data_IF_945245572039
#
_entry.id   IF_945245572039
#
_cell.length_a   1.000
_cell.length_b   1.000
_cell.length_c   1.000
_cell.angle_alpha   90.00
_cell.angle_beta   90.00
_cell.angle_gamma   90.00
#
_symmetry.space_group_name_H-M   'P 1'
#
loop_
_entity.id
_entity.type
_entity.pdbx_description
1 polymer ?
#
# COMPACT_ATOMS: atom_id res chain seq x y z
N UNK A 1 89.20 13.85 -59.36
CA UNK A 1 88.22 12.62 -60.30
C UNK A 1 89.08 11.44 -59.99
N UNK A 2 88.39 10.58 -58.51
CA UNK A 2 89.04 9.53 -57.98
C UNK A 2 87.85 8.57 -58.20
N UNK A 3 86.65 9.27 -58.02
CA UNK A 3 85.07 8.45 -57.47
C UNK A 3 84.91 7.87 -59.14
N UNK A 4 84.76 8.36 -60.32
CA UNK A 4 84.70 7.11 -61.35
C UNK A 4 85.50 5.94 -62.02
N UNK A 5 86.13 5.84 -61.44
CA UNK A 5 87.77 4.77 -61.19
C UNK A 5 87.44 3.50 -60.54
N UNK A 6 86.56 3.56 -59.65
CA UNK A 6 85.40 2.95 -58.80
C UNK A 6 84.27 2.25 -59.29
N UNK A 7 84.00 2.45 -60.65
CA UNK A 7 82.84 1.84 -61.14
C UNK A 7 82.99 1.04 -62.38
N UNK A 8 84.33 1.14 -62.91
CA UNK A 8 84.91 0.27 -63.80
C UNK A 8 85.39 -1.05 -63.08
N UNK A 9 85.99 -0.63 -61.42
CA UNK A 9 86.43 -2.35 -61.01
C UNK A 9 85.20 -3.54 -60.78
N UNK A 10 85.65 -4.69 -61.13
CA UNK A 10 84.40 -5.46 -60.43
C UNK A 10 84.09 -5.50 -59.15
N UNK A 11 85.23 -5.47 -58.43
CA UNK A 11 85.07 -5.61 -57.11
C UNK A 11 84.22 -4.62 -56.59
N UNK A 12 83.58 -3.71 -56.80
CA UNK A 12 82.58 -2.40 -56.27
C UNK A 12 80.98 -3.47 -56.57
N UNK A 13 80.97 -4.05 -58.17
CA UNK A 13 79.64 -4.58 -58.11
C UNK A 13 79.48 -5.33 -57.74
N UNK A 14 80.50 -6.84 -57.17
CA UNK A 14 80.37 -7.74 -56.28
C UNK A 14 79.67 -7.06 -55.27
N UNK A 15 80.35 -6.02 -54.29
CA UNK A 15 80.38 -5.88 -53.02
C UNK A 15 78.40 -5.08 -53.17
N UNK A 16 77.73 -4.35 -54.00
CA UNK A 16 76.77 -4.18 -54.66
C UNK A 16 75.62 -5.09 -54.68
N UNK A 17 76.39 -6.08 -55.06
CA UNK A 17 75.29 -7.08 -55.37
C UNK A 17 75.38 -7.92 -54.14
N UNK A 18 76.02 -8.26 -53.11
CA UNK A 18 76.12 -8.74 -51.88
C UNK A 18 75.38 -8.14 -50.91
N UNK A 19 75.18 -6.39 -51.34
CA UNK A 19 74.58 -5.43 -50.26
C UNK A 19 73.04 -5.88 -50.51
N UNK A 20 72.81 -5.90 -51.82
CA UNK A 20 71.59 -6.24 -52.36
C UNK A 20 70.98 -7.77 -52.06
N UNK A 21 71.81 -8.35 -51.68
CA UNK A 21 71.40 -9.88 -51.48
C UNK A 21 71.73 -10.04 -49.95
N UNK A 22 72.05 -8.94 -49.36
CA UNK A 22 71.97 -8.97 -47.78
C UNK A 22 70.61 -8.31 -47.21
N UNK A 23 70.25 -7.35 -48.23
CA UNK A 23 69.27 -6.36 -47.62
C UNK A 23 67.99 -7.34 -48.11
N UNK A 24 68.20 -8.19 -49.16
CA UNK A 24 67.01 -8.55 -49.69
C UNK A 24 66.80 -10.10 -48.53
N UNK A 25 67.51 -11.26 -48.09
CA UNK A 25 67.88 -11.59 -47.21
C UNK A 25 67.06 -10.95 -45.72
N UNK A 26 67.74 -9.96 -45.08
CA UNK A 26 67.31 -9.21 -44.40
C UNK A 26 65.31 -8.83 -44.22
N UNK A 27 64.76 -8.14 -45.15
CA UNK A 27 64.09 -8.07 -45.36
C UNK A 27 62.72 -9.24 -45.58
N UNK A 28 63.33 -10.63 -45.98
CA UNK A 28 63.00 -12.07 -46.17
C UNK A 28 62.78 -12.46 -44.45
N UNK A 29 63.70 -11.88 -43.62
CA UNK A 29 64.06 -12.80 -42.25
C UNK A 29 62.94 -11.82 -42.02
N UNK A 30 63.01 -10.41 -41.53
CA UNK A 30 62.03 -9.60 -40.85
C UNK A 30 60.90 -9.76 -41.11
N UNK A 31 60.04 -9.79 -42.14
CA UNK A 31 58.62 -9.71 -42.69
C UNK A 31 58.34 -11.01 -42.98
N UNK A 32 58.95 -12.12 -43.33
CA UNK A 32 58.56 -13.26 -43.40
C UNK A 32 58.94 -14.19 -41.99
N UNK A 33 59.43 -13.85 -41.26
CA UNK A 33 59.81 -14.97 -40.45
C UNK A 33 59.17 -14.41 -39.17
N UNK A 34 60.19 -13.53 -38.48
CA UNK A 34 60.65 -12.75 -37.43
C UNK A 34 58.83 -12.49 -36.87
N UNK A 35 58.11 -11.10 -38.29
CA UNK A 35 56.89 -10.26 -37.77
C UNK A 35 55.61 -11.82 -37.89
N UNK A 36 55.94 -12.70 -38.60
CA UNK A 36 55.14 -13.64 -38.67
C UNK A 36 54.92 -14.64 -37.35
N UNK A 37 56.24 -14.69 -36.47
CA UNK A 37 56.31 -15.50 -35.52
C UNK A 37 55.89 -14.70 -34.37
N UNK A 38 55.88 -13.44 -34.44
CA UNK A 38 55.72 -12.44 -33.31
C UNK A 38 54.78 -12.23 -33.14
N UNK A 39 53.86 -12.34 -34.42
CA UNK A 39 51.68 -11.84 -34.82
C UNK A 39 50.97 -12.82 -34.30
N UNK A 40 51.96 -14.09 -34.11
CA UNK A 40 50.79 -15.22 -34.60
C UNK A 40 49.91 -14.55 -35.29
N UNK A 41 50.21 -14.67 -36.56
CA UNK A 41 49.24 -14.29 -37.98
C UNK A 41 49.06 -15.45 -38.49
N UNK A 42 47.57 -15.95 -37.71
CA UNK A 42 46.74 -17.54 -38.24
C UNK A 42 46.48 -17.55 -37.47
N UNK A 43 46.60 -17.84 -36.17
CA UNK A 43 45.91 -18.44 -34.47
C UNK A 43 45.14 -17.43 -34.56
N UNK A 44 43.52 -17.55 -34.97
CA UNK A 44 42.62 -17.18 -34.36
C UNK A 44 41.30 -18.55 -33.78
N UNK A 45 41.10 -18.14 -32.87
CA UNK A 45 40.08 -18.53 -32.34
C UNK A 45 38.31 -18.26 -32.89
N UNK A 46 37.35 -18.75 -33.00
CA UNK A 46 36.13 -18.13 -33.41
C UNK A 46 35.49 -18.58 -32.00
N UNK A 47 34.72 -17.08 -31.58
CA UNK A 47 33.38 -17.62 -30.96
C UNK A 47 32.71 -18.13 -30.61
N UNK A 48 32.19 -18.86 -29.72
CA UNK A 48 31.46 -19.92 -29.63
C UNK A 48 29.83 -18.78 -29.59
N UNK A 49 28.87 -19.23 -29.24
CA UNK A 49 27.37 -19.16 -29.21
C UNK A 49 27.26 -19.22 -27.61
N UNK A 50 27.41 -17.97 -27.19
CA UNK A 50 27.79 -17.46 -25.69
C UNK A 50 25.89 -17.41 -24.99
N UNK A 51 25.21 -17.34 -25.88
CA UNK A 51 23.70 -16.61 -25.65
C UNK A 51 22.78 -17.61 -25.67
N UNK A 52 23.50 -18.88 -25.93
CA UNK A 52 22.35 -20.09 -24.63
C UNK A 52 22.98 -20.57 -23.88
N UNK A 53 23.88 -20.22 -23.31
CA UNK A 53 24.29 -21.15 -21.97
C UNK A 53 24.45 -19.78 -20.45
N UNK A 54 24.50 -20.24 -19.61
CA UNK A 54 24.74 -19.46 -18.46
C UNK A 54 25.89 -18.86 -18.32
N UNK A 55 26.14 -17.71 -17.75
CA UNK A 55 27.32 -17.00 -17.35
C UNK A 55 28.37 -18.09 -17.21
N UNK A 56 28.54 -19.02 -15.78
CA UNK A 56 29.06 -20.23 -15.47
C UNK A 56 29.66 -21.12 -16.35
N UNK A 57 28.56 -21.59 -17.57
CA UNK A 57 29.19 -21.99 -18.70
C UNK A 57 30.31 -21.51 -19.40
N UNK A 58 29.20 -19.91 -19.67
CA UNK A 58 30.26 -19.22 -20.48
C UNK A 58 31.39 -18.83 -20.28
N UNK A 59 31.73 -18.63 -19.17
CA UNK A 59 33.19 -18.58 -18.31
C UNK A 59 34.06 -19.66 -18.84
N UNK A 60 33.38 -21.22 -18.53
CA UNK A 60 34.68 -22.15 -18.47
C UNK A 60 34.48 -22.15 -20.40
N UNK A 61 33.75 -22.41 -20.98
CA UNK A 61 34.32 -22.33 -22.35
C UNK A 61 35.26 -21.06 -22.70
N UNK A 62 35.10 -19.94 -22.15
CA UNK A 62 35.60 -19.08 -22.74
C UNK A 62 37.63 -19.12 -22.23
N UNK A 63 37.63 -19.92 -20.87
CA UNK A 63 39.00 -20.38 -20.12
C UNK A 63 38.86 -21.09 -21.15
N UNK A 64 38.38 -22.41 -21.57
CA UNK A 64 38.69 -23.54 -22.12
C UNK A 64 39.59 -23.19 -23.68
N UNK A 65 39.02 -21.68 -24.26
CA UNK A 65 40.30 -21.22 -25.79
C UNK A 65 40.71 -19.93 -25.32
N UNK A 66 41.06 -20.22 -23.94
CA UNK A 66 42.41 -19.21 -23.60
C UNK A 66 42.10 -17.43 -24.29
N UNK A 67 40.82 -17.43 -23.54
CA UNK A 67 40.16 -16.29 -23.83
C UNK A 67 40.26 -15.39 -22.23
N UNK A 68 39.51 -14.37 -22.55
CA UNK A 68 39.66 -13.36 -21.50
C UNK A 68 38.13 -12.79 -20.99
N UNK A 69 37.62 -12.49 -20.06
CA UNK A 69 36.02 -11.86 -20.09
C UNK A 69 36.22 -11.12 -18.87
N UNK A 70 35.11 -9.95 -19.54
CA UNK A 70 34.79 -9.08 -18.14
C UNK A 70 33.22 -9.12 -17.66
N UNK A 71 32.50 -8.92 -17.19
CA UNK A 71 30.88 -9.48 -17.20
C UNK A 71 30.76 -8.17 -16.18
N UNK A 72 29.83 -7.83 -17.08
CA UNK A 72 28.53 -6.03 -16.70
C UNK A 72 27.58 -6.88 -16.06
N UNK A 73 26.68 -6.59 -15.37
CA UNK A 73 25.48 -6.81 -15.13
C UNK A 73 24.03 -5.59 -15.47
N UNK A 74 23.01 -6.42 -16.24
CA UNK A 74 22.76 -4.63 -17.05
C UNK A 74 21.43 -4.86 -15.55
N UNK A 75 20.22 -4.35 -16.04
CA UNK A 75 18.68 -4.75 -15.71
C UNK A 75 17.98 -5.58 -15.74
N UNK A 76 17.84 -6.21 -14.71
CA UNK A 76 17.02 -7.70 -14.48
C UNK A 76 16.23 -7.77 -15.51
N UNK A 77 16.21 -8.47 -16.38
CA UNK A 77 14.75 -8.92 -16.95
C UNK A 77 14.01 -10.25 -16.88
N UNK A 78 12.85 -10.00 -16.18
CA UNK A 78 12.42 -11.17 -15.51
C UNK A 78 12.07 -12.52 -16.83
N UNK A 79 12.35 -12.02 -18.39
CA UNK A 79 11.42 -13.02 -18.95
C UNK A 79 13.07 -13.57 -19.50
N UNK A 80 14.16 -13.54 -19.29
CA UNK A 80 15.54 -14.23 -19.03
C UNK A 80 15.86 -15.08 -17.37
N UNK A 81 16.26 -16.47 -18.13
CA UNK A 81 16.69 -16.74 -16.86
C UNK A 81 17.52 -15.99 -16.13
N UNK A 82 17.88 -16.44 -14.70
CA UNK A 82 19.02 -15.87 -13.30
C UNK A 82 20.42 -16.02 -14.12
N UNK A 83 21.28 -15.22 -13.90
CA UNK A 83 22.30 -15.64 -14.58
C UNK A 83 22.89 -16.13 -15.98
N UNK A 84 21.52 -15.72 -16.91
CA UNK A 84 21.70 -16.20 -18.37
C UNK A 84 22.68 -15.15 -18.98
N UNK A 85 23.40 -15.03 -19.97
CA UNK A 85 24.03 -14.55 -21.14
C UNK A 85 22.98 -13.72 -21.56
N UNK A 86 22.94 -12.22 -21.64
CA UNK A 86 21.85 -11.67 -22.54
C UNK A 86 22.72 -11.04 -23.91
N UNK A 87 23.78 -10.63 -23.51
CA UNK A 87 24.63 -9.91 -24.80
C UNK A 87 25.95 -9.90 -24.61
N UNK A 88 26.58 -9.88 -25.31
CA UNK A 88 28.27 -10.41 -25.33
C UNK A 88 29.19 -9.68 -26.83
N UNK A 89 30.39 -8.86 -26.95
CA UNK A 89 30.85 -8.48 -27.84
C UNK A 89 32.46 -9.25 -27.02
N UNK A 90 33.12 -9.23 -28.59
CA UNK A 90 32.65 -9.27 -30.21
C UNK A 90 31.50 -10.74 -30.03
N UNK A 91 30.78 -10.91 -31.17
CA UNK A 91 29.54 -11.79 -31.44
C UNK A 91 30.11 -12.84 -31.77
N UNK A 92 29.06 -13.87 -31.66
CA UNK A 92 29.25 -15.32 -32.10
C UNK A 92 29.95 -15.14 -33.72
N UNK A 93 30.89 -16.41 -33.93
CA UNK A 93 31.25 -16.38 -35.26
C UNK A 93 32.15 -15.60 -35.55
N UNK A 94 32.84 -14.45 -34.65
CA UNK A 94 34.28 -13.70 -34.77
C UNK A 94 35.01 -14.30 -34.38
N UNK A 95 36.27 -14.08 -35.04
CA UNK A 95 37.74 -14.28 -34.78
C UNK A 95 37.98 -13.48 -34.14
N UNK A 96 39.01 -13.60 -33.35
CA UNK A 96 40.10 -13.13 -32.13
C UNK A 96 41.42 -14.29 -31.54
N UNK A 97 41.72 -12.89 -31.27
CA UNK A 97 43.09 -13.75 -30.80
C UNK A 97 43.44 -13.95 -29.26
N UNK A 98 43.85 -15.02 -29.28
CA UNK A 98 44.48 -15.25 -27.87
C UNK A 98 44.69 -13.88 -26.60
N UNK A 99 43.59 -14.87 -25.26
CA UNK A 99 44.05 -13.57 -24.40
C UNK A 99 42.89 -12.50 -24.94
N UNK A 100 41.68 -12.49 -25.73
CA UNK A 100 40.83 -11.24 -26.21
C UNK A 100 40.19 -11.47 -24.89
N UNK A 101 39.65 -9.76 -24.27
CA UNK A 101 38.88 -10.07 -23.51
C UNK A 101 37.43 -10.01 -24.53
N UNK A 102 36.31 -10.67 -24.20
CA UNK A 102 35.13 -10.88 -24.41
C UNK A 102 34.35 -10.09 -23.60
N UNK A 103 33.41 -9.16 -23.58
CA UNK A 103 32.68 -8.25 -22.47
C UNK A 103 31.11 -9.16 -22.63
N UNK A 104 30.63 -9.34 -21.60
CA UNK A 104 29.46 -10.13 -21.63
C UNK A 104 28.67 -9.68 -20.09
N UNK A 105 27.43 -9.23 -20.98
CA UNK A 105 26.07 -8.92 -20.34
C UNK A 105 25.70 -9.87 -19.64
N UNK A 106 25.43 -10.11 -18.23
CA UNK A 106 24.42 -11.28 -17.86
C UNK A 106 23.04 -10.16 -16.75
N UNK A 107 22.79 -11.09 -17.08
CA UNK A 107 20.97 -10.66 -16.63
C UNK A 107 21.55 -11.73 -14.69
N UNK A 108 21.16 -10.41 -14.15
CA UNK A 108 21.21 -10.75 -12.98
C UNK A 108 20.61 -11.54 -11.76
N UNK A 109 20.84 -12.30 -10.65
CA UNK A 109 19.72 -12.86 -9.84
C UNK A 109 18.33 -12.52 -9.46
N UNK A 110 18.37 -11.25 -9.67
CA UNK A 110 17.10 -10.51 -9.37
C UNK A 110 17.26 -9.03 -9.43
N UNK A 111 15.71 -8.75 -9.25
CA UNK A 111 15.17 -7.12 -8.54
C UNK A 111 16.93 -6.13 -7.60
N UNK A 112 17.27 -5.02 -8.01
CA UNK A 112 17.85 -4.45 -7.72
C UNK A 112 17.45 -4.27 -6.36
N UNK A 113 18.10 -4.60 -5.11
CA UNK A 113 17.69 -3.97 -3.76
C UNK A 113 17.34 -2.77 -3.72
N UNK A 114 16.61 -2.10 -2.75
CA UNK A 114 15.83 -0.48 -2.05
C UNK A 114 15.68 -1.00 -0.39
N UNK A 115 15.58 -0.04 -0.30
CA UNK A 115 15.53 0.18 1.31
C UNK A 115 14.03 0.35 1.66
N UNK A 116 13.74 -0.24 3.09
CA UNK A 116 12.40 0.10 3.57
C UNK A 116 12.18 1.38 3.92
N UNK A 117 11.83 2.21 3.18
CA UNK A 117 11.53 3.68 3.89
C UNK A 117 10.74 3.67 5.23
N UNK A 118 11.17 4.63 5.95
CA UNK A 118 10.61 4.81 7.70
C UNK A 118 9.03 5.22 7.50
N UNK A 119 8.39 4.47 7.34
CA UNK A 119 6.81 4.84 7.17
C UNK A 119 5.61 4.24 8.45
N UNK A 120 6.87 3.67 9.63
CA UNK A 120 6.25 3.59 11.09
C UNK A 120 5.56 4.66 12.00
N UNK A 121 4.34 4.69 11.67
CA UNK A 121 3.28 5.75 12.75
C UNK A 121 2.79 6.76 11.35
N UNK A 122 3.40 6.44 10.30
CA UNK A 122 2.89 7.07 9.33
C UNK A 122 1.34 6.97 8.67
N UNK A 123 0.88 7.67 8.00
CA UNK A 123 -0.47 7.51 7.70
C UNK A 123 -0.38 7.11 6.41
N UNK A 124 -1.55 5.87 6.27
CA UNK A 124 -1.94 4.97 5.07
C UNK A 124 -1.26 5.80 3.41
N UNK A 125 -1.81 6.67 3.67
CA UNK A 125 -1.76 7.46 2.02
C UNK A 125 -0.18 7.96 2.37
N UNK A 126 0.17 8.47 3.12
CA UNK A 126 1.65 8.75 2.92
C UNK A 126 2.88 7.34 2.80
N UNK A 127 2.29 6.66 3.56
CA UNK A 127 2.95 4.88 3.34
C UNK A 127 2.75 4.58 1.97
N UNK A 128 1.95 4.60 1.72
CA UNK A 128 1.89 4.09 -0.01
C UNK A 128 2.73 4.36 -1.02
N UNK A 129 2.61 5.90 -0.82
CA UNK A 129 3.50 6.73 -1.52
C UNK A 129 5.12 6.26 -1.48
N UNK A 130 5.69 6.62 -0.18
CA UNK A 130 6.70 6.40 -0.22
C UNK A 130 7.20 5.01 -0.35
N UNK A 131 6.40 3.85 -0.37
CA UNK A 131 6.57 2.41 -1.09
C UNK A 131 6.84 2.68 -2.47
N UNK A 132 5.80 3.23 -2.84
CA UNK A 132 6.22 3.34 -4.86
C UNK A 132 7.02 4.30 -4.63
N UNK A 133 7.13 4.95 -4.43
CA UNK A 133 8.37 5.80 -4.57
C UNK A 133 10.23 5.02 -4.68
N UNK A 134 10.15 4.23 -3.07
CA UNK A 134 11.11 3.45 -3.03
C UNK A 134 11.01 1.98 -4.18
N UNK A 135 10.18 1.90 -5.04
CA UNK A 135 9.90 1.12 -6.28
C UNK A 135 9.77 -0.82 -5.10
N UNK A 136 8.78 -0.56 -4.17
CA UNK A 136 8.06 -1.61 -3.17
C UNK A 136 6.36 -1.56 -3.77
N UNK A 137 6.29 -2.50 -3.44
CA UNK A 137 4.66 -2.73 -4.03
C UNK A 137 3.88 -3.12 -2.48
N UNK A 138 2.62 -2.33 -2.64
CA UNK A 138 1.93 -2.69 -1.09
C UNK A 138 1.10 -4.09 -1.94
N UNK A 139 1.32 -4.96 -0.76
CA UNK A 139 0.40 -6.06 -0.28
C UNK A 139 -1.05 -6.05 0.17
N UNK A 140 -1.00 -6.53 1.37
CA UNK A 140 -1.87 -6.67 1.75
C UNK A 140 -2.06 -5.34 3.00
N UNK A 141 -3.20 -5.07 3.56
CA UNK A 141 -3.56 -3.87 4.86
C UNK A 141 -4.48 -4.88 5.52
N UNK A 142 -3.84 -5.21 6.67
CA UNK A 142 -3.90 -5.96 8.39
C UNK A 142 -4.52 -4.57 9.05
N UNK A 143 -5.73 -4.75 9.75
CA UNK A 143 -6.29 -3.75 10.39
C UNK A 143 -6.02 -4.77 11.88
N UNK A 144 -5.46 -3.60 12.37
CA UNK A 144 -5.35 -4.20 14.11
C UNK A 144 -6.13 -2.90 15.32
N UNK A 145 -6.56 -3.55 16.38
CA UNK A 145 -7.20 -2.64 17.09
C UNK A 145 -6.04 -1.83 17.79
N UNK A 146 -5.99 -0.33 17.30
CA UNK A 146 -4.98 0.75 17.99
C UNK A 146 -5.69 1.58 17.72
N UNK A 147 -5.32 2.99 18.71
CA UNK A 147 -6.57 4.22 18.41
C UNK A 147 -5.81 5.17 17.27
N UNK A 148 -4.55 4.80 16.85
CA UNK A 148 -4.05 5.79 15.41
C UNK A 148 -4.74 5.08 14.30
N UNK A 149 -5.72 5.70 14.00
CA UNK A 149 -6.27 5.13 12.71
C UNK A 149 -5.61 5.61 11.26
N UNK A 150 -5.86 4.20 10.64
CA UNK A 150 -4.77 4.26 9.33
C UNK A 150 -3.52 4.40 9.65
N UNK A 151 -3.06 4.57 10.57
CA UNK A 151 -1.79 4.41 10.94
C UNK A 151 -1.04 3.26 10.61
N UNK A 152 0.36 3.43 10.12
CA UNK A 152 1.52 2.02 10.07
C UNK A 152 1.86 1.81 11.37
N UNK A 153 1.27 0.52 11.64
CA UNK A 153 2.13 0.27 12.63
C UNK A 153 3.51 -1.11 12.55
N UNK A 154 2.61 -1.59 11.60
CA UNK A 154 4.45 -2.38 11.35
C UNK A 154 4.16 -2.86 9.91
N UNK A 155 5.32 -3.36 9.15
CA UNK A 155 5.41 -3.87 7.64
C UNK A 155 5.97 -5.00 8.04
N UNK A 156 4.92 -5.85 6.97
CA UNK A 156 5.01 -7.39 7.55
C UNK A 156 5.93 -7.94 5.71
N UNK A 157 6.80 -8.74 5.65
CA UNK A 157 7.09 -9.66 4.68
C UNK A 157 7.57 -10.77 4.84
N UNK A 158 6.95 -11.81 3.77
CA UNK A 158 6.72 -13.04 4.33
C UNK A 158 6.21 -13.72 5.76
N UNK A 159 5.36 -13.11 5.90
CA UNK A 159 4.66 -13.41 7.35
C UNK A 159 5.68 -13.18 8.57
N UNK A 160 6.82 -12.34 8.13
CA UNK A 160 8.02 -11.87 9.62
C UNK A 160 7.52 -10.28 9.33
N UNK A 161 7.75 -9.31 10.52
CA UNK A 161 7.58 -7.93 10.69
C UNK A 161 9.28 -8.00 10.39
N UNK A 162 8.98 -6.70 9.86
CA UNK A 162 10.62 -6.08 9.05
C UNK A 162 10.92 -4.90 9.57
N UNK A 163 12.18 -4.25 9.81
CA UNK A 163 12.76 -2.98 10.42
C UNK A 163 12.60 -2.03 9.21
N UNK A 164 12.59 -0.94 9.57
CA UNK A 164 13.04 0.05 8.61
C UNK A 164 14.72 -0.60 8.21
N UNK A 165 14.84 0.63 7.12
CA UNK A 165 15.93 -0.21 5.98
C UNK A 165 16.64 -1.27 5.78
N UNK A 166 15.51 -2.10 6.41
CA UNK A 166 15.54 -3.50 5.73
C UNK A 166 15.49 -3.57 4.10
N UNK A 167 16.77 -4.09 3.46
CA UNK A 167 17.27 -4.42 2.18
C UNK A 167 16.06 -5.59 1.60
N UNK A 168 15.41 -4.41 0.41
CA UNK A 168 14.41 -5.88 -0.42
C UNK A 168 14.10 -5.30 -1.91
N UNK A 169 14.48 -6.36 -2.85
CA UNK A 169 13.92 -6.24 -3.88
C UNK A 169 13.13 -5.47 -4.17
N UNK A 170 13.41 -4.58 -5.35
CA UNK A 170 12.95 -4.00 -6.15
C UNK A 170 11.13 -4.88 -6.32
N UNK A 171 10.11 -3.64 -6.55
CA UNK A 171 8.94 -4.58 -6.71
C UNK A 171 8.22 -6.10 -5.64
N UNK A 172 9.08 -6.07 -4.47
CA UNK A 172 8.55 -6.88 -3.78
C UNK A 172 7.41 -6.09 -3.21
N UNK A 173 6.46 -7.35 -2.81
CA UNK A 173 5.14 -6.69 -2.04
C UNK A 173 5.48 -6.57 -0.36
N UNK A 174 4.91 -5.83 0.32
CA UNK A 174 5.23 -6.23 1.62
C UNK A 174 3.80 -5.66 2.03
N UNK A 175 3.04 -6.06 2.88
CA UNK A 175 1.56 -6.26 3.93
C UNK A 175 1.87 -5.25 4.90
N UNK A 176 0.78 -4.56 5.27
CA UNK A 176 0.67 -3.47 6.00
C UNK A 176 -0.04 -3.80 7.01
N UNK A 177 0.32 -3.44 8.67
CA UNK A 177 -0.75 -3.53 9.31
C UNK A 177 -0.57 -2.16 10.06
N UNK A 178 -2.45 -1.55 9.88
CA UNK A 178 -2.39 -0.61 10.60
C UNK A 178 -3.36 -0.44 11.48
N UNK A 179 -3.09 0.63 12.14
CA UNK A 179 -4.31 0.88 13.06
C UNK A 179 -6.12 0.90 12.73
N UNK A 180 -7.19 0.22 13.61
CA UNK A 180 -8.32 0.44 12.84
C UNK A 180 -8.92 1.89 13.37
N UNK A 181 -8.07 2.70 14.52
CA UNK A 181 -8.97 4.02 15.23
C UNK A 181 -10.00 3.27 16.39
N UNK A 182 -10.83 4.34 16.69
CA UNK A 182 -11.91 4.36 17.91
C UNK A 182 -13.35 3.98 16.75
N UNK A 183 -13.56 3.34 16.82
CA UNK A 183 -15.05 3.22 16.33
C UNK A 183 -16.26 4.37 16.90
N UNK A 184 -16.99 4.61 16.06
CA UNK A 184 -17.82 5.67 16.29
C UNK A 184 -19.25 5.10 16.43
N UNK A 185 -20.31 5.16 17.16
CA UNK A 185 -21.37 4.67 17.14
C UNK A 185 -21.91 3.47 17.57
N UNK A 186 -20.95 2.98 18.49
CA UNK A 186 -21.29 1.66 18.95
C UNK A 186 -22.41 1.82 20.31
N UNK A 187 -23.34 1.36 20.10
CA UNK A 187 -24.86 1.22 21.25
C UNK A 187 -23.75 0.79 22.28
N UNK A 188 -24.42 1.66 23.64
CA UNK A 188 -23.95 1.00 25.07
C UNK A 188 -24.72 0.24 25.94
N UNK A 189 -23.55 -0.50 26.58
CA UNK A 189 -23.87 -1.79 26.80
C UNK A 189 -24.86 -1.13 28.02
N UNK A 190 -25.80 -2.56 28.40
CA UNK A 190 -26.16 -2.11 29.96
C UNK A 190 -25.48 -2.84 31.49
N UNK A 191 -25.11 -1.38 31.83
CA UNK A 191 -23.97 -1.92 33.08
C UNK A 191 -25.03 -2.10 34.40
N UNK A 192 -26.43 -1.66 34.43
CA UNK A 192 -27.26 -1.54 35.86
C UNK A 192 -27.04 -3.18 35.92
N UNK A 193 -27.05 -3.16 37.63
CA UNK A 193 -26.74 -4.45 38.54
C UNK A 193 -25.91 -5.11 38.38
N UNK A 194 -24.97 -4.73 37.30
CA UNK A 194 -23.19 -5.40 37.27
C UNK A 194 -22.53 -4.72 38.65
N UNK A 195 -21.62 -5.61 39.04
CA UNK A 195 -20.60 -5.16 40.55
C UNK A 195 -19.80 -4.11 40.00
N UNK A 196 -19.07 -3.20 40.52
CA UNK A 196 -17.93 -2.27 39.85
C UNK A 196 -17.00 -2.60 38.60
N UNK A 197 -16.24 -3.79 39.37
CA UNK A 197 -15.36 -4.50 38.59
C UNK A 197 -15.92 -4.96 36.95
N UNK A 198 -17.17 -5.53 37.41
CA UNK A 198 -17.51 -6.00 35.99
C UNK A 198 -17.71 -5.07 35.07
N UNK A 199 -18.82 -4.16 35.92
CA UNK A 199 -18.59 -2.71 34.84
C UNK A 199 -17.56 -2.06 34.14
N UNK A 200 -16.18 -1.59 35.17
CA UNK A 200 -15.07 -0.91 34.66
C UNK A 200 -14.87 -2.16 33.25
N UNK A 201 -14.38 -3.45 33.45
CA UNK A 201 -14.32 -4.30 32.88
C UNK A 201 -14.88 -4.55 31.30
N UNK A 202 -16.21 -4.29 31.38
CA UNK A 202 -16.80 -4.08 30.43
C UNK A 202 -16.79 -2.95 29.50
N UNK A 203 -16.71 -1.74 30.16
CA UNK A 203 -16.27 -0.35 29.63
C UNK A 203 -14.98 -0.59 28.97
N UNK A 204 -13.64 -0.80 29.79
CA UNK A 204 -12.47 -1.52 29.03
C UNK A 204 -12.15 -1.97 27.96
N UNK A 205 -13.57 -3.19 28.09
CA UNK A 205 -13.29 -3.96 26.95
C UNK A 205 -14.16 -4.19 25.29
N UNK A 206 -15.20 -2.50 25.50
CA UNK A 206 -15.65 -2.21 24.47
C UNK A 206 -14.67 -0.97 24.21
N UNK A 207 -13.62 -0.35 24.62
CA UNK A 207 -12.84 0.71 24.29
C UNK A 207 -13.18 2.27 24.83
N UNK A 208 -14.50 1.83 25.69
CA UNK A 208 -14.69 3.28 26.62
C UNK A 208 -13.63 4.14 27.49
N UNK A 209 -13.52 4.91 28.41
CA UNK A 209 -13.18 4.84 29.23
C UNK A 209 -14.23 5.08 30.47
N UNK A 210 -13.28 4.96 31.84
CA UNK A 210 -14.09 4.83 33.15
C UNK A 210 -14.00 6.53 33.43
N UNK A 211 -15.52 7.01 33.53
CA UNK A 211 -15.93 8.26 33.78
C UNK A 211 -15.55 8.36 35.04
N UNK A 212 -16.68 9.44 35.47
CA UNK A 212 -16.80 9.72 37.03
C UNK A 212 -17.86 8.22 38.08
N UNK A 213 -17.04 8.29 38.74
CA UNK A 213 -17.87 7.76 39.74
C UNK A 213 -18.45 8.33 41.03
N UNK A 214 -19.72 8.04 40.86
CA UNK A 214 -20.67 8.34 41.88
C UNK A 214 -20.91 7.48 42.90
N UNK A 215 -20.27 7.79 44.10
CA UNK A 215 -21.37 6.75 45.40
C UNK A 215 -22.50 7.63 46.32
N UNK A 216 -23.53 6.67 46.25
CA UNK A 216 -24.47 6.99 46.88
C UNK A 216 -24.45 6.39 48.32
N UNK A 217 -24.35 6.83 49.50
CA UNK A 217 -24.48 6.18 51.06
C UNK A 217 -23.06 6.04 51.67
N UNK A 218 -23.15 5.29 52.24
CA UNK A 218 -21.57 4.71 52.79
C UNK A 218 -20.99 3.28 52.21
N UNK A 219 -19.86 3.29 51.79
CA UNK A 219 -18.95 2.35 51.73
C UNK A 219 -18.84 1.52 52.88
N UNK A 220 -19.54 0.25 53.09
CA UNK A 220 -18.60 -1.07 53.79
C UNK A 220 -17.59 -1.76 53.25
N UNK A 221 -18.42 -2.21 52.11
CA UNK A 221 -17.38 -2.73 51.21
C UNK A 221 -16.99 -2.60 49.51
N UNK A 222 -16.18 -1.90 49.05
CA UNK A 222 -16.35 -2.08 47.33
C UNK A 222 -16.54 -3.00 46.31
N UNK A 223 -16.26 -4.27 46.46
CA UNK A 223 -16.64 -5.10 46.73
C UNK A 223 -18.79 -5.71 46.10
N UNK A 224 -19.15 -4.89 47.44
CA UNK A 224 -20.55 -4.80 47.54
C UNK A 224 -21.53 -3.75 46.66
N UNK A 225 -20.55 -2.95 45.95
CA UNK A 225 -21.10 -1.87 45.01
C UNK A 225 -21.32 -2.58 43.80
N UNK A 226 -22.84 -2.03 43.55
CA UNK A 226 -23.69 -2.13 42.00
C UNK A 226 -23.62 -0.94 41.51
N UNK A 227 -23.88 -1.26 40.49
CA UNK A 227 -24.00 0.07 39.33
C UNK A 227 -25.65 -0.16 39.43
N UNK A 228 -26.52 1.09 39.82
CA UNK A 228 -27.88 1.23 39.40
C UNK A 228 -28.04 2.32 38.43
N UNK A 229 -27.21 3.28 38.04
CA UNK A 229 -27.22 4.04 36.91
C UNK A 229 -25.88 4.12 36.64
N UNK A 230 -26.01 4.38 34.77
CA UNK A 230 -24.74 4.81 33.96
C UNK A 230 -25.66 5.63 33.15
N UNK A 231 -24.41 6.97 33.02
CA UNK A 231 -24.53 7.51 31.51
C UNK A 231 -22.91 7.40 31.03
N UNK A 232 -23.27 6.99 29.52
CA UNK A 232 -24.15 7.20 28.48
C UNK A 232 -25.72 5.78 28.81
N UNK A 233 -26.82 6.39 28.71
CA UNK A 233 -27.89 5.01 29.04
C UNK A 233 -27.61 3.98 28.39
N UNK A 234 -28.42 2.83 28.41
CA UNK A 234 -28.09 1.10 27.57
C UNK A 234 -28.77 2.06 26.68
N UNK A 235 -27.82 1.27 25.69
CA UNK A 235 -28.74 1.55 23.58
C UNK A 235 -28.63 2.95 23.51
N UNK A 236 -27.75 3.73 24.21
CA UNK A 236 -27.37 5.01 23.68
C UNK A 236 -26.26 4.78 22.45
N UNK A 237 -25.99 5.63 21.27
CA UNK A 237 -24.90 5.35 20.17
C UNK A 237 -23.64 6.32 20.97
N UNK A 238 -22.55 5.68 21.18
CA UNK A 238 -21.41 6.13 21.56
C UNK A 238 -20.79 6.20 20.92
N UNK A 239 -19.44 7.03 21.07
CA UNK A 239 -17.96 6.84 20.48
C UNK A 239 -16.91 5.56 21.32
N UNK A 240 -16.05 5.20 20.64
CA UNK A 240 -15.22 4.40 21.69
C UNK A 240 -14.47 5.55 22.43
N UNK A 241 -13.67 5.80 22.91
CA UNK A 241 -12.78 6.48 23.77
C UNK A 241 -13.05 7.83 24.89
N UNK A 242 -15.17 7.56 24.52
CA UNK A 242 -15.52 8.70 25.40
C UNK A 242 -15.67 7.90 26.89
N UNK A 243 -15.86 8.41 28.32
CA UNK A 243 -15.83 8.74 29.49
C UNK A 243 -17.59 8.13 29.56
N UNK A 244 -17.53 6.79 30.20
CA UNK A 244 -18.92 6.35 31.07
C UNK A 244 -18.84 6.40 32.31
N UNK A 245 -19.72 7.55 32.53
CA UNK A 245 -19.90 8.00 33.73
C UNK A 245 -21.24 7.24 34.86
N UNK A 246 -20.47 6.51 35.80
CA UNK A 246 -21.26 5.49 37.01
C UNK A 246 -21.93 5.92 37.98
N UNK A 247 -22.88 5.46 38.41
CA UNK A 247 -23.65 5.45 40.01
C UNK A 247 -23.49 4.23 40.35
N UNK A 248 -23.07 3.99 41.66
CA UNK A 248 -22.53 2.86 42.51
C UNK A 248 -23.70 3.06 43.84
N UNK A 249 -23.75 1.78 44.67
CA UNK A 249 -24.47 1.80 45.95
C UNK A 249 -24.27 0.39 46.67
N UNK A 250 -24.41 0.61 47.60
CA UNK A 250 -24.97 -0.52 48.76
C UNK A 250 -26.11 -1.11 48.87
N UNK A 251 -26.90 0.33 48.53
CA UNK A 251 -28.50 -0.03 49.38
C UNK A 251 -29.34 -1.01 48.15
N UNK A 252 -30.28 -1.05 48.80
CA UNK A 252 -31.16 -2.03 48.01
C UNK A 252 -31.91 -1.10 46.84
N UNK A 253 -32.38 -1.93 45.67
CA UNK A 253 -32.77 -1.07 44.55
C UNK A 253 -33.98 -0.28 44.80
N UNK A 254 -34.76 -0.63 45.67
CA UNK A 254 -36.22 -0.03 45.86
C UNK A 254 -36.18 1.27 46.69
N UNK A 255 -34.62 1.58 47.98
CA UNK A 255 -34.46 3.19 48.18
C UNK A 255 -33.46 3.89 47.08
N UNK A 256 -33.36 3.02 46.05
CA UNK A 256 -32.76 4.45 44.94
C UNK A 256 -33.16 4.71 43.73
N UNK A 257 -34.88 4.04 44.15
CA UNK A 257 -35.97 4.52 43.05
C UNK A 257 -36.17 6.00 43.20
N UNK A 258 -35.80 6.83 44.01
CA UNK A 258 -36.41 8.27 43.90
C UNK A 258 -34.79 9.08 43.38
N UNK A 259 -33.88 8.62 43.75
CA UNK A 259 -32.46 9.12 43.16
C UNK A 259 -32.63 8.73 41.74
N UNK A 260 -32.79 7.43 41.17
CA UNK A 260 -32.93 7.00 39.33
C UNK A 260 -33.74 7.99 38.76
N UNK A 261 -34.91 8.24 39.42
CA UNK A 261 -36.01 9.50 38.86
C UNK A 261 -35.51 10.57 38.77
N UNK A 262 -34.84 11.23 39.69
CA UNK A 262 -33.96 12.58 39.41
C UNK A 262 -32.71 12.49 38.62
N UNK A 263 -32.27 11.32 38.35
CA UNK A 263 -30.92 11.07 37.33
C UNK A 263 -31.60 10.64 35.71
N UNK A 264 -32.71 10.43 35.94
CA UNK A 264 -33.82 10.40 34.81
C UNK A 264 -34.05 11.21 34.56
N UNK A 265 -34.23 12.30 34.82
CA UNK A 265 -34.85 13.92 34.78
C UNK A 265 -34.27 14.57 34.19
N UNK A 266 -32.90 14.46 34.62
CA UNK A 266 -31.02 15.15 34.03
C UNK A 266 -30.75 14.44 32.93
N UNK A 267 -30.46 13.37 32.92
CA UNK A 267 -29.71 12.65 31.89
C UNK A 267 -30.88 11.89 30.67
N UNK A 268 -32.01 11.56 30.78
CA UNK A 268 -33.02 11.23 29.36
C UNK A 268 -33.52 12.34 28.82
N UNK A 269 -33.41 13.70 29.82
CA UNK A 269 -34.43 14.94 28.98
C UNK A 269 -33.91 15.31 28.16
N UNK A 270 -32.44 15.47 27.92
CA UNK A 270 -31.56 16.28 26.68
C UNK A 270 -32.43 15.92 25.48
N UNK A 271 -33.27 14.73 25.31
CA UNK A 271 -34.00 15.36 23.65
C UNK A 271 -34.85 16.23 23.77
N UNK A 272 -35.55 17.06 24.36
CA UNK A 272 -36.86 18.05 24.85
C UNK A 272 -36.03 19.51 24.64
N UNK A 273 -34.68 19.72 24.68
CA UNK A 273 -34.04 21.38 24.35
C UNK A 273 -32.96 21.03 23.13
N UNK A 274 -33.59 19.91 22.18
CA UNK A 274 -32.96 19.78 20.98
C UNK A 274 -33.90 20.69 19.97
N UNK A 275 -33.57 21.58 19.18
CA UNK A 275 -34.43 22.33 18.50
C UNK A 275 -35.43 21.36 17.91
N UNK A 276 -35.11 20.61 17.15
CA UNK A 276 -35.81 19.56 16.98
C UNK A 276 -37.43 19.30 17.50
N UNK A 277 -37.90 19.15 18.85
CA UNK A 277 -38.67 19.10 19.33
C UNK A 277 -39.70 20.77 19.16
N UNK A 278 -39.29 21.72 19.61
CA UNK A 278 -39.22 23.08 19.35
C UNK A 278 -40.02 23.53 18.08
N UNK A 279 -39.00 22.79 16.56
CA UNK A 279 -39.41 23.19 15.66
C UNK A 279 -40.77 22.29 14.97
N UNK A 280 -40.78 21.27 15.79
CA UNK A 280 -41.93 19.98 15.50
C UNK A 280 -43.57 20.33 16.24
N UNK A 281 -43.21 21.39 17.54
CA UNK A 281 -43.98 22.14 17.75
C UNK A 281 -44.96 23.51 17.20
N UNK A 282 -43.68 23.90 16.77
CA UNK A 282 -44.02 24.85 15.54
C UNK A 282 -44.64 24.61 14.17
N UNK A 283 -43.86 23.47 13.51
CA UNK A 283 -45.08 22.95 12.84
C UNK A 283 -46.11 22.67 12.93
N UNK A 284 -46.57 21.77 13.97
CA UNK A 284 -47.98 21.66 14.62
C UNK A 284 -49.07 22.48 14.48
N UNK A 285 -48.41 23.77 15.54
CA UNK A 285 -48.77 25.05 15.44
C UNK A 285 -48.93 25.67 14.06
N UNK A 286 -48.14 25.53 13.32
CA UNK A 286 -48.70 26.12 11.66
C UNK A 286 -49.53 25.21 11.17
N UNK A 287 -49.82 23.96 11.11
CA UNK A 287 -50.71 23.04 10.69
C UNK A 287 -51.85 23.45 11.40
N UNK A 288 -52.10 23.74 12.73
CA UNK A 288 -53.43 23.86 13.40
C UNK A 288 -54.06 25.12 12.90
N UNK A 289 -52.79 26.44 12.72
CA UNK A 289 -53.54 27.58 12.07
C UNK A 289 -54.53 27.57 10.25
N UNK A 290 -53.57 26.66 9.84
CA UNK A 290 -53.90 26.45 8.31
C UNK A 290 -55.33 25.62 8.47
N UNK A 291 -55.37 25.11 9.44
CA UNK A 291 -56.45 23.82 9.06
C UNK A 291 -57.29 24.96 10.00
N UNK A 292 -57.70 25.85 10.89
CA UNK A 292 -58.57 26.67 11.23
C UNK A 292 -58.76 27.40 10.21
N UNK A 293 -57.74 27.88 9.40
CA UNK A 293 -57.89 28.89 8.50
C UNK A 293 -58.87 28.58 7.28
N UNK A 294 -58.56 27.15 6.69
CA UNK A 294 -59.48 26.29 5.70
C UNK A 294 -60.68 25.77 6.53
N UNK A 295 -60.74 25.96 7.89
CA UNK A 295 -62.47 25.76 8.54
C UNK A 295 -62.88 27.53 8.25
N UNK A 296 -62.89 28.58 8.27
CA UNK A 296 -63.15 29.88 8.77
C UNK A 296 -63.51 30.09 7.33
N UNK A 297 -63.22 29.64 6.02
CA UNK A 297 -63.25 29.73 4.30
C UNK A 297 -64.45 28.56 4.05
N UNK A 298 -64.56 28.14 4.91
CA UNK A 298 -66.11 27.26 4.49
C UNK A 298 -67.26 27.76 4.77
N UNK A 299 -67.95 28.95 4.49
CA UNK A 299 -69.52 29.36 4.40
C UNK A 299 -70.05 28.74 4.39
N UNK A 300 -71.00 28.41 4.52
CA UNK A 300 -72.46 28.08 4.63
C UNK A 300 -73.01 27.03 3.29
N UNK A 301 -73.76 25.86 3.31
CA UNK A 301 -74.27 24.72 2.40
C UNK A 301 -75.18 25.33 2.01
N UNK A 302 -75.29 25.69 0.61
CA UNK A 302 -76.27 25.66 0.06
C UNK A 302 -77.28 24.26 -0.47
N UNK A 303 -78.55 23.94 -0.40
CA UNK A 303 -78.83 22.79 -0.17
C UNK A 303 -79.70 22.20 -1.73
N UNK A 304 -79.62 21.13 -1.97
CA UNK A 304 -79.71 20.77 -3.63
C UNK A 304 -81.12 20.86 -4.31
N UNK A 305 -81.47 21.04 -5.10
CA UNK A 305 -82.91 20.57 -5.73
C UNK A 305 -83.23 19.31 -6.13
N UNK A 306 -84.59 19.04 -5.52
CA UNK A 306 -85.69 17.77 -5.03
C UNK A 306 -85.40 17.52 -6.89
N UNK A 307 -85.13 16.43 -7.25
CA UNK A 307 -86.03 15.64 -8.42
C UNK A 307 -87.33 15.06 -8.22
N UNK A 308 -88.62 15.67 -9.18
CA UNK A 308 -89.79 15.48 -9.11
C UNK A 308 -89.84 13.79 -10.30
N UNK A 309 -90.63 13.31 -9.48
CA UNK A 309 -91.20 11.48 -10.00
C UNK A 309 -91.45 12.08 -11.83
N UNK A 310 -91.53 11.35 -12.44
CA UNK A 310 -92.34 11.95 -13.86
C UNK A 310 -93.81 10.86 -13.74
N UNK A 311 -94.85 11.28 -13.66
CA UNK A 311 -95.71 10.39 -13.68
C UNK A 311 -96.73 10.70 -15.07
N UNK A 312 -96.69 9.56 -16.06
CA UNK A 312 -97.67 9.49 -17.47
C UNK A 312 -98.78 9.96 -17.96
N UNK A 313 -99.14 10.84 -18.71
CA UNK A 313 -100.27 11.32 -19.14
C UNK A 313 -101.25 10.02 -20.06
N UNK A 314 -102.26 10.07 -19.28
CA UNK A 314 -103.09 9.63 -20.64
C UNK A 314 -104.14 10.75 -21.58
N UNK A 315 -104.38 9.78 -22.75
CA UNK A 315 -104.68 11.02 -23.60
C UNK A 315 -105.96 11.83 -23.22
N UNK A 316 -107.23 12.54 -23.69
CA UNK A 316 -107.34 12.24 -25.00
C UNK A 316 -108.51 14.20 -25.11
N UNK A 317 -107.57 14.37 -26.45
CA UNK A 317 -109.30 14.54 -27.36
C UNK A 317 -110.30 15.40 -26.54
N UNK A 318 -110.78 16.30 -27.46
CA UNK A 318 -110.97 17.32 -28.89
C UNK A 318 -111.55 18.53 -28.89
N UNK A 319 -111.48 19.50 -29.99
CA UNK A 319 -112.03 19.57 -31.02
C UNK A 319 -110.96 20.37 -32.02
#
# INVERSE_FOLDING_TARGET
>A
MKFFKTFTKWQFWVSILLMGVACFGLYHFIFKVWLNTYTNHDEEIEIPDLSVMNIQEAMKTLDSLDLTYEIDSVKFDSAKAPLAVLDFYPQKGFRVKEGRKIFIKSNPKGWRSTSLPDIIGKSKRLAFTQLKLAGLEVGDTIYEPDIAKDAVLRVMFQGKQISKDAALPRFTKVDLVLGKGLEYGIDMANLIGMTLDQGRSSIEANRFEVGRLNVDGIVSDSALLRIYYQYPLPGDNYDQGLPVDLWVSEKDPKDLQSVVRVLDKQYRNFENDSIAAAQYADDLRLKEKSVEQSTSDAGTPQAPPVKVTEAQPEGVEID
#
